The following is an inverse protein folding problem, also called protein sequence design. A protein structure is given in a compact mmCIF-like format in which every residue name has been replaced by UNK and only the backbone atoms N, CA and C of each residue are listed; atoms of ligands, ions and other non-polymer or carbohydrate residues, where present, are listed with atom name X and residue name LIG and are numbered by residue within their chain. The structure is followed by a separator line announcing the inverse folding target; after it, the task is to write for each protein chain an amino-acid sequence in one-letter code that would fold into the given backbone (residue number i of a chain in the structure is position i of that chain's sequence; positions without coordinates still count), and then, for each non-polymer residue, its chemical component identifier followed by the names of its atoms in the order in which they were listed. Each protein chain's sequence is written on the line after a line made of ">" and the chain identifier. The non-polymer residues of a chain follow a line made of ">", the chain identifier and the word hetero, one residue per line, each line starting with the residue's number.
data_IF_986723407970
#
_entry.id   IF_986723407970
#
_cell.length_a   1.000
_cell.length_b   1.000
_cell.length_c   1.000
_cell.angle_alpha   90.00
_cell.angle_beta   90.00
_cell.angle_gamma   90.00
#
_symmetry.space_group_name_H-M   'P 1'
#
loop_
_entity.id
_entity.type
_entity.pdbx_description
1 polymer ?
#
# COMPACT_ATOMS: atom_id res chain seq x y z
N UNK A 1 68.50 -2.02 -32.83
CA UNK A 1 67.80 -1.64 -31.98
C UNK A 1 66.61 -1.22 -32.51
N UNK A 2 66.46 -0.14 -33.46
CA UNK A 2 65.19 0.10 -34.01
C UNK A 2 64.03 -1.29 -33.97
N UNK A 3 64.28 -2.29 -34.96
CA UNK A 3 63.21 -3.52 -35.06
C UNK A 3 62.58 -4.03 -34.16
N UNK A 4 63.54 -4.24 -32.58
CA UNK A 4 63.11 -4.74 -31.78
C UNK A 4 62.01 -4.09 -31.23
N UNK A 5 62.48 -2.55 -30.91
CA UNK A 5 61.64 -1.51 -30.63
C UNK A 5 60.11 -1.96 -31.17
N UNK A 6 60.21 -1.75 -32.54
CA UNK A 6 58.80 -2.56 -33.03
C UNK A 6 58.14 -3.17 -33.15
N UNK A 7 58.70 -4.46 -32.83
CA UNK A 7 58.04 -5.73 -32.93
C UNK A 7 57.30 -5.85 -30.76
N UNK A 8 57.92 -5.17 -30.04
CA UNK A 8 57.73 -5.09 -28.60
C UNK A 8 56.34 -4.29 -28.41
N UNK A 9 56.35 -3.21 -29.35
CA UNK A 9 54.85 -1.78 -29.35
C UNK A 9 54.13 -3.14 -30.14
N UNK A 10 54.22 -3.71 -31.61
CA UNK A 10 53.55 -4.20 -32.05
C UNK A 10 52.26 -5.38 -30.81
N UNK A 11 53.61 -6.27 -29.98
CA UNK A 11 53.07 -7.47 -29.04
C UNK A 11 52.20 -6.53 -28.02
N UNK A 12 52.50 -5.34 -27.31
CA UNK A 12 52.17 -4.68 -26.12
C UNK A 12 50.69 -4.04 -27.23
N UNK A 13 50.62 -3.78 -27.95
CA UNK A 13 48.92 -3.32 -28.77
C UNK A 13 48.07 -4.38 -29.19
N UNK A 14 48.52 -5.88 -29.45
CA UNK A 14 47.84 -6.85 -28.91
C UNK A 14 47.38 -7.57 -28.11
N UNK A 15 48.07 -7.35 -27.00
CA UNK A 15 47.91 -7.42 -25.73
C UNK A 15 46.75 -6.91 -25.34
N UNK A 16 46.15 -5.51 -25.77
CA UNK A 16 45.66 -4.85 -25.53
C UNK A 16 43.84 -5.03 -26.00
N UNK A 17 44.04 -5.88 -26.34
CA UNK A 17 42.21 -6.49 -27.51
C UNK A 17 42.07 -7.43 -26.88
N UNK A 18 42.97 -8.10 -26.60
CA UNK A 18 42.56 -9.58 -25.99
C UNK A 18 42.10 -9.33 -24.62
N UNK A 19 42.49 -8.41 -23.91
CA UNK A 19 42.20 -8.17 -22.68
C UNK A 19 40.26 -8.11 -22.37
N UNK A 20 39.49 -7.65 -23.63
CA UNK A 20 38.24 -7.45 -22.97
C UNK A 20 37.44 -8.77 -23.04
N UNK A 21 37.87 -10.08 -23.83
CA UNK A 21 37.00 -11.16 -23.88
C UNK A 21 37.34 -11.86 -22.54
N UNK A 22 38.35 -11.64 -21.55
CA UNK A 22 38.75 -12.45 -20.63
C UNK A 22 37.91 -11.88 -19.25
N UNK A 23 37.66 -10.82 -19.23
CA UNK A 23 36.37 -10.28 -18.30
C UNK A 23 35.04 -10.67 -19.25
N UNK A 24 34.19 -11.70 -19.58
CA UNK A 24 33.02 -11.88 -19.33
C UNK A 24 32.26 -10.90 -17.85
N UNK A 25 32.11 -10.13 -17.41
CA UNK A 25 31.96 -9.38 -16.25
C UNK A 25 30.25 -10.39 -15.74
N UNK A 26 29.48 -10.59 -17.24
CA UNK A 26 28.13 -11.01 -16.29
C UNK A 26 27.48 -11.56 -17.75
N UNK A 27 27.76 -13.19 -17.63
CA UNK A 27 27.00 -13.94 -18.51
C UNK A 27 25.41 -14.25 -18.85
N UNK A 28 25.15 -13.69 -17.39
CA UNK A 28 23.25 -13.44 -17.39
C UNK A 28 22.67 -12.70 -18.35
N UNK A 29 21.53 -13.31 -18.91
CA UNK A 29 20.06 -12.79 -19.90
C UNK A 29 19.63 -11.95 -19.14
N UNK A 30 19.62 -10.87 -19.81
CA UNK A 30 19.08 -9.57 -19.36
C UNK A 30 17.62 -9.71 -18.63
N UNK A 31 17.14 -9.07 -18.14
CA UNK A 31 15.53 -9.10 -17.75
C UNK A 31 14.46 -9.17 -18.74
N UNK A 32 13.99 -10.69 -18.90
CA UNK A 32 13.26 -11.46 -19.95
C UNK A 32 11.82 -11.92 -19.99
N UNK A 33 11.50 -11.39 -18.88
CA UNK A 33 9.85 -11.37 -18.38
C UNK A 33 9.47 -9.93 -17.99
N UNK A 34 8.14 -9.50 -18.06
CA UNK A 34 7.49 -8.68 -17.43
C UNK A 34 6.48 -9.10 -16.45
N UNK A 35 5.80 -8.78 -15.82
CA UNK A 35 4.48 -8.57 -14.92
C UNK A 35 3.41 -7.82 -14.71
N UNK A 36 2.62 -7.65 -14.69
CA UNK A 36 1.50 -6.87 -14.45
C UNK A 36 0.13 -7.52 -13.92
N UNK A 37 -0.17 -6.81 -12.80
CA UNK A 37 -1.72 -7.39 -12.16
C UNK A 37 -2.32 -6.75 -11.15
N UNK A 38 -3.42 -7.33 -10.35
CA UNK A 38 -4.00 -6.50 -9.52
C UNK A 38 -3.82 -7.30 -8.37
N UNK A 39 -4.39 -6.49 -6.88
CA UNK A 39 -4.31 -6.69 -5.95
C UNK A 39 -6.09 -6.65 -5.41
N UNK A 40 -7.03 -7.79 -5.13
CA UNK A 40 -7.99 -8.20 -5.49
C UNK A 40 -8.52 -8.76 -4.26
N UNK A 41 -9.33 -8.09 -3.66
CA UNK A 41 -10.67 -8.29 -2.66
C UNK A 41 -11.11 -9.82 -2.99
N UNK A 42 -10.73 -10.95 -1.98
CA UNK A 42 -11.12 -12.11 -2.22
C UNK A 42 -12.46 -12.63 -1.83
N UNK A 43 -13.63 -11.50 -1.31
CA UNK A 43 -14.76 -11.46 -1.23
C UNK A 43 -15.37 -10.92 -2.53
N UNK A 44 -15.14 -9.45 -2.85
CA UNK A 44 -16.20 -8.88 -4.02
C UNK A 44 -15.13 -9.23 -5.45
N UNK A 45 -13.88 -9.73 -5.23
CA UNK A 45 -13.05 -9.65 -6.83
C UNK A 45 -12.93 -8.17 -7.40
N UNK A 46 -13.03 -7.18 -6.21
CA UNK A 46 -12.69 -6.17 -6.92
C UNK A 46 -11.35 -5.78 -6.63
N UNK A 47 -10.21 -4.55 -7.09
CA UNK A 47 -8.98 -4.70 -6.93
C UNK A 47 -9.48 -3.53 -5.91
N UNK A 48 -8.33 -4.01 -4.74
CA UNK A 48 -7.88 -3.51 -3.24
C UNK A 48 -7.52 -1.78 -3.99
N UNK A 49 -8.31 -0.80 -3.38
CA UNK A 49 -7.53 0.69 -3.78
C UNK A 49 -6.18 0.83 -2.63
N UNK A 50 -5.27 0.98 -2.90
CA UNK A 50 -3.77 1.59 -2.01
C UNK A 50 -3.67 2.72 -2.17
N UNK A 51 -2.66 3.08 -1.44
CA UNK A 51 -1.94 4.46 -1.62
C UNK A 51 -0.58 4.68 -1.61
N UNK A 52 -0.07 5.36 -2.25
CA UNK A 52 1.72 5.89 -2.70
C UNK A 52 2.55 5.39 -1.56
N UNK A 53 3.71 4.58 -1.97
CA UNK A 53 4.30 3.87 -1.56
C UNK A 53 3.99 2.50 -0.77
N UNK A 54 3.15 1.57 -0.77
CA UNK A 54 2.34 0.28 -0.86
C UNK A 54 3.09 -0.81 -1.77
N UNK A 55 3.63 -1.32 -1.11
CA UNK A 55 4.01 -2.71 -2.38
C UNK A 55 4.04 -3.81 -1.75
N UNK A 56 4.61 -4.96 -2.45
CA UNK A 56 4.29 -6.62 -2.60
C UNK A 56 5.59 -6.68 -2.32
N UNK A 57 6.00 -7.63 -1.46
CA UNK A 57 7.53 -8.74 -1.27
C UNK A 57 7.01 -9.74 -1.72
N UNK A 58 7.92 -9.73 -2.78
CA UNK A 58 8.02 -10.98 -3.70
C UNK A 58 9.65 -11.76 -3.68
N UNK A 59 9.94 -12.65 -3.78
CA UNK A 59 11.39 -13.41 -4.11
C UNK A 59 11.33 -14.38 -4.92
N UNK A 60 12.35 -13.67 -5.69
CA UNK A 60 12.52 -15.20 -6.77
C UNK A 60 13.20 -16.45 -6.12
N UNK A 61 12.87 -17.64 -6.65
CA UNK A 61 13.40 -18.56 -6.30
C UNK A 61 14.59 -19.59 -6.97
N UNK A 62 15.37 -19.84 -6.38
CA UNK A 62 16.15 -20.64 -6.89
C UNK A 62 17.64 -20.26 -7.22
N UNK A 63 17.77 -19.13 -6.50
CA UNK A 63 19.20 -18.83 -6.05
C UNK A 63 19.36 -19.23 -4.30
N UNK A 64 20.97 -18.83 -4.56
CA UNK A 64 21.55 -19.43 -3.43
C UNK A 64 21.50 -18.33 -2.24
N UNK A 65 21.07 -17.22 -2.11
CA UNK A 65 20.45 -16.65 -1.40
C UNK A 65 19.09 -15.79 -1.97
N UNK A 66 18.01 -16.00 -1.39
CA UNK A 66 16.56 -15.72 -1.63
C UNK A 66 16.50 -14.39 -1.11
N UNK A 67 16.39 -13.42 -1.98
CA UNK A 67 16.47 -12.07 -1.61
C UNK A 67 14.94 -11.24 -2.18
N UNK A 68 14.49 -10.79 -0.91
CA UNK A 68 13.42 -9.89 -0.66
C UNK A 68 12.98 -8.82 -2.10
N UNK A 69 11.88 -8.54 -2.77
CA UNK A 69 12.25 -7.84 -4.23
C UNK A 69 11.02 -6.45 -3.48
N UNK A 70 11.15 -5.67 -3.43
CA UNK A 70 9.79 -4.83 -3.40
C UNK A 70 9.21 -4.46 -4.26
N UNK A 71 7.65 -5.03 -5.15
CA UNK A 71 7.05 -4.64 -6.37
C UNK A 71 5.72 -3.36 -6.04
N UNK A 72 6.30 -2.29 -6.50
CA UNK A 72 5.08 -1.20 -5.94
C UNK A 72 3.71 -0.88 -6.70
N UNK A 73 2.89 -0.67 -5.72
CA UNK A 73 1.08 -0.74 -6.18
C UNK A 73 1.02 0.36 -6.59
N UNK A 74 0.31 0.44 -7.15
CA UNK A 74 -0.43 1.91 -7.96
C UNK A 74 -2.17 2.08 -6.95
N UNK A 75 -2.23 3.24 -6.69
CA UNK A 75 -3.41 3.87 -5.62
C UNK A 75 -4.71 2.83 -6.03
N UNK A 76 -4.98 2.48 -7.09
CA UNK A 76 -6.10 1.83 -7.95
C UNK A 76 -5.58 0.18 -7.50
N UNK A 77 -4.71 -0.29 -6.98
CA UNK A 77 -4.32 -1.36 -6.45
C UNK A 77 -3.84 -2.47 -7.63
N UNK A 78 -3.26 -1.50 -8.89
CA UNK A 78 -2.55 -2.33 -9.73
C UNK A 78 -1.28 -2.28 -9.38
N UNK A 79 -0.28 -3.13 -10.44
CA UNK A 79 1.33 -2.91 -9.93
C UNK A 79 1.54 -3.49 -11.74
N UNK A 80 2.45 -3.16 -11.54
CA UNK A 80 3.87 -3.72 -12.87
C UNK A 80 4.99 -3.88 -12.64
N UNK A 81 6.11 -4.87 -13.00
CA UNK A 81 6.88 -4.77 -12.49
C UNK A 81 7.84 -5.35 -14.34
N UNK A 82 8.72 -4.42 -14.96
CA UNK A 82 9.35 -5.17 -16.43
C UNK A 82 10.85 -5.48 -16.22
N UNK A 83 10.50 -5.22 -15.31
CA UNK A 83 12.48 -5.86 -15.38
C UNK A 83 12.27 -6.94 -13.76
N UNK A 84 12.27 -8.25 -14.46
CA UNK A 84 11.93 -9.22 -14.07
C UNK A 84 12.37 -10.64 -14.61
N UNK A 85 12.70 -11.76 -14.23
CA UNK A 85 13.18 -13.12 -15.11
C UNK A 85 12.33 -13.67 -15.34
N UNK A 86 11.96 -14.84 -16.09
CA UNK A 86 11.12 -15.97 -15.72
C UNK A 86 11.58 -17.07 -15.27
N UNK A 87 11.14 -16.99 -14.20
CA UNK A 87 11.31 -18.39 -13.08
C UNK A 87 10.24 -18.48 -12.13
N UNK A 88 10.46 -19.03 -10.93
CA UNK A 88 9.69 -19.12 -9.81
C UNK A 88 9.48 -18.17 -9.04
N UNK A 89 8.72 -17.98 -8.53
CA UNK A 89 8.41 -16.59 -7.27
C UNK A 89 7.42 -17.14 -6.23
N UNK A 90 7.65 -16.13 -5.40
CA UNK A 90 6.40 -16.53 -3.89
C UNK A 90 6.42 -14.65 -3.70
N UNK A 91 4.80 -14.40 -3.59
CA UNK A 91 4.56 -13.66 -2.74
C UNK A 91 4.45 -13.65 -1.68
N UNK A 92 5.47 -13.08 -0.67
CA UNK A 92 5.03 -12.92 1.15
C UNK A 92 4.61 -12.78 1.56
N UNK A 93 4.44 -11.43 1.27
CA UNK A 93 3.56 -10.41 1.75
C UNK A 93 3.06 -8.99 0.87
N UNK A 94 2.17 -8.34 1.37
CA UNK A 94 1.74 -6.92 0.80
C UNK A 94 1.32 -5.73 2.01
N UNK A 95 1.27 -4.45 1.63
CA UNK A 95 1.14 -3.52 2.52
C UNK A 95 -0.05 -2.86 1.55
N UNK A 96 -1.39 -2.89 1.64
CA UNK A 96 -2.39 -2.53 0.85
C UNK A 96 -3.77 -2.42 2.19
N UNK A 97 -3.57 -2.18 3.20
CA UNK A 97 -4.97 -2.28 4.09
C UNK A 97 -5.07 -3.47 4.05
N UNK A 98 -4.65 -4.73 4.52
CA UNK A 98 -5.23 -6.08 4.72
C UNK A 98 -4.55 -7.03 5.69
N UNK A 99 -5.02 -7.94 6.02
CA UNK A 99 -4.83 -8.96 6.85
C UNK A 99 -4.21 -9.90 6.54
N UNK A 100 -3.02 -10.41 6.91
CA UNK A 100 -1.91 -10.91 6.41
C UNK A 100 -2.77 -11.93 5.73
N UNK A 101 -1.64 -12.79 4.56
CA UNK A 101 -2.68 -14.14 3.33
C UNK A 101 -1.05 -14.39 3.60
N UNK A 102 -1.54 -15.75 3.72
CA UNK A 102 -0.72 -17.16 3.10
C UNK A 102 0.25 -16.32 2.02
N UNK A 103 1.95 -17.23 1.73
CA UNK A 103 2.43 -16.50 0.61
C UNK A 103 1.93 -17.45 -0.58
N UNK A 104 2.13 -17.01 -1.28
CA UNK A 104 1.53 -17.31 -3.11
C UNK A 104 2.65 -17.35 -4.01
N UNK A 105 2.74 -18.86 -4.11
CA UNK A 105 4.07 -19.11 -5.52
C UNK A 105 2.93 -18.48 -6.95
N UNK A 106 3.78 -18.46 -7.73
CA UNK A 106 3.71 -18.20 -9.58
C UNK A 106 4.93 -18.31 -9.88
N UNK A 107 4.56 -18.69 -11.52
CA UNK A 107 5.52 -18.81 -12.50
C UNK A 107 5.57 -17.80 -13.06
N UNK A 108 6.66 -16.62 -13.46
CA UNK A 108 6.98 -16.07 -14.59
C UNK A 108 7.04 -16.81 -16.08
N UNK A 109 6.82 -16.65 -17.21
CA UNK A 109 7.31 -16.94 -18.56
C UNK A 109 7.97 -15.79 -19.16
N UNK A 110 9.23 -15.86 -19.97
CA UNK A 110 9.20 -15.18 -20.33
C UNK A 110 8.50 -14.38 -21.37
N UNK A 111 8.79 -12.95 -21.35
CA UNK A 111 7.39 -11.67 -22.16
C UNK A 111 6.76 -11.49 -21.22
N UNK A 112 5.73 -11.54 -21.81
CA UNK A 112 4.04 -10.76 -20.25
C UNK A 112 3.44 -11.68 -19.96
N UNK A 113 3.21 -11.19 -18.95
CA UNK A 113 3.05 -12.04 -17.45
C UNK A 113 1.34 -11.23 -16.80
N UNK A 114 0.66 -12.03 -16.54
CA UNK A 114 -0.34 -11.55 -15.41
C UNK A 114 -0.98 -12.25 -14.30
N UNK A 115 -0.67 -11.65 -12.96
CA UNK A 115 -0.42 -12.35 -11.88
C UNK A 115 -1.74 -11.45 -10.79
N UNK A 116 -2.94 -11.94 -10.49
CA UNK A 116 -3.35 -11.66 -9.43
C UNK A 116 -3.15 -12.03 -8.17
N UNK A 117 -2.92 -11.00 -7.09
CA UNK A 117 -3.42 -11.74 -5.74
C UNK A 117 -4.61 -11.25 -5.14
N UNK A 118 -5.17 -12.62 -4.05
CA UNK A 118 -5.95 -12.10 -3.37
C UNK A 118 -5.59 -11.93 -2.26
N UNK A 119 -6.60 -11.35 -1.58
CA UNK A 119 -6.40 -11.12 -0.21
C UNK A 119 -8.09 -10.14 0.74
N UNK A 120 -8.11 -10.81 1.80
CA UNK A 120 -8.85 -9.44 2.33
C UNK A 120 -8.51 -8.25 3.24
N UNK A 121 -8.94 -7.57 2.83
CA UNK A 121 -8.66 -5.93 3.09
C UNK A 121 -9.18 -5.72 4.76
N UNK A 122 -8.70 -4.96 5.70
CA UNK A 122 -9.15 -4.71 7.09
C UNK A 122 -10.46 -4.07 6.93
N UNK A 123 -10.82 -3.19 6.03
CA UNK A 123 -12.18 -2.61 5.91
C UNK A 123 -12.42 -2.64 4.12
N UNK A 124 -13.94 -2.65 3.97
CA UNK A 124 -14.60 -2.08 2.71
C UNK A 124 -15.09 -1.05 2.68
N UNK A 125 -14.89 0.05 1.53
CA UNK A 125 -15.57 1.16 1.83
C UNK A 125 -16.89 0.42 0.85
N UNK A 126 -17.76 0.82 1.23
CA UNK A 126 -19.31 0.02 -0.03
C UNK A 126 -19.84 1.35 -0.67
N UNK A 127 -20.44 1.40 -1.84
CA UNK A 127 -20.93 2.36 -2.43
C UNK A 127 -20.53 4.20 -2.03
N UNK A 128 -19.42 4.29 -2.46
CA UNK A 128 -18.91 5.03 -2.16
C UNK A 128 -19.74 6.19 -2.97
N UNK A 129 -20.23 7.39 -2.79
CA UNK A 129 -20.66 8.39 -3.54
C UNK A 129 -20.10 9.50 -3.16
N UNK A 130 -19.37 10.78 -3.89
CA UNK A 130 -18.76 11.53 -3.49
C UNK A 130 -19.53 12.98 -4.85
N UNK A 131 -19.90 13.80 -4.25
CA UNK A 131 -20.37 15.24 -5.04
C UNK A 131 -20.17 16.23 -4.52
N UNK A 132 -20.54 17.34 -5.07
CA UNK A 132 -19.68 19.07 -5.36
C UNK A 132 -21.69 19.44 -5.37
N UNK A 133 -21.30 20.53 -3.70
CA UNK A 133 -22.82 21.08 -3.80
C UNK A 133 -22.16 22.82 -4.23
N UNK A 134 -22.46 23.36 -5.59
CA UNK A 134 -21.81 24.29 -5.90
C UNK A 134 -22.62 25.54 -5.18
N UNK A 135 -23.82 25.79 -4.93
CA UNK A 135 -24.17 26.80 -4.33
C UNK A 135 -24.15 26.96 -1.94
N UNK A 136 -24.11 25.99 -1.75
CA UNK A 136 -23.50 25.33 -0.69
C UNK A 136 -21.65 25.77 -0.04
N UNK A 137 -20.97 25.46 -0.99
CA UNK A 137 -19.47 25.08 -1.66
C UNK A 137 -19.14 23.64 -0.87
N UNK A 138 -19.83 22.95 -0.94
CA UNK A 138 -19.17 22.13 -0.08
C UNK A 138 -19.14 20.69 -1.10
N UNK A 139 -18.14 19.75 -0.84
CA UNK A 139 -17.81 18.81 -1.23
C UNK A 139 -18.02 17.45 -0.06
N UNK A 140 -19.69 16.45 -0.70
CA UNK A 140 -19.81 15.23 0.19
C UNK A 140 -19.72 14.02 -0.01
N UNK A 141 -19.54 13.21 0.77
CA UNK A 141 -19.49 12.01 0.33
C UNK A 141 -20.77 11.27 1.34
N UNK A 142 -21.00 10.05 0.85
CA UNK A 142 -21.80 9.29 1.18
C UNK A 142 -21.29 7.75 0.58
N UNK A 143 -21.30 7.11 1.82
CA UNK A 143 -20.77 5.69 2.06
C UNK A 143 -21.33 4.92 3.32
N UNK A 144 -21.37 3.46 2.99
CA UNK A 144 -21.45 2.39 4.20
C UNK A 144 -19.93 2.17 4.09
N UNK A 145 -19.63 0.73 5.66
CA UNK A 145 -18.14 0.42 5.54
C UNK A 145 -18.48 -0.87 6.42
N UNK A 146 -18.21 -1.92 5.88
CA UNK A 146 -18.22 -3.56 6.34
C UNK A 146 -16.44 -4.01 6.60
N UNK A 147 -16.32 -4.88 8.03
CA UNK A 147 -15.10 -5.13 8.03
C UNK A 147 -14.65 -6.75 7.41
N UNK A 148 -13.94 -6.22 6.89
CA UNK A 148 -12.59 -7.38 5.82
C UNK A 148 -13.34 -8.79 6.22
N UNK A 149 -13.07 -8.85 7.41
CA UNK A 149 -13.21 -9.94 7.67
C UNK A 149 -14.74 -10.40 8.75
N UNK A 150 -15.59 -11.05 9.05
CA UNK A 150 -16.65 -11.13 9.76
C UNK A 150 -16.69 -10.96 11.20
N UNK A 151 -15.27 -11.38 11.52
CA UNK A 151 -14.89 -11.70 13.09
C UNK A 151 -14.34 -10.54 13.56
N UNK A 152 -14.27 -9.77 12.71
CA UNK A 152 -13.12 -8.48 13.23
C UNK A 152 -14.38 -7.29 13.07
N UNK A 153 -14.77 -7.10 13.90
CA UNK A 153 -15.54 -5.96 14.35
C UNK A 153 -15.26 -4.71 15.00
N UNK A 154 -14.23 -4.12 14.28
CA UNK A 154 -13.67 -2.68 14.60
C UNK A 154 -13.48 -1.53 13.66
N UNK A 155 -13.92 -1.19 12.86
CA UNK A 155 -14.12 0.33 12.29
C UNK A 155 -13.98 1.28 13.24
N UNK A 156 -12.65 2.14 13.34
CA UNK A 156 -12.78 3.02 14.20
C UNK A 156 -13.04 4.45 13.87
N UNK A 157 -12.66 5.08 12.81
CA UNK A 157 -13.19 6.18 11.52
C UNK A 157 -13.03 5.96 10.66
N UNK A 158 -13.60 7.33 9.69
CA UNK A 158 -13.34 7.43 8.24
C UNK A 158 -13.14 9.22 8.10
N UNK A 159 -12.56 9.01 7.23
CA UNK A 159 -12.24 10.86 6.55
C UNK A 159 -12.43 10.91 5.10
N UNK A 160 -12.67 12.15 4.73
CA UNK A 160 -12.82 12.64 3.63
C UNK A 160 -11.55 13.52 3.59
N UNK A 161 -10.71 13.01 2.42
CA UNK A 161 -9.64 13.65 2.29
C UNK A 161 -9.42 14.58 1.15
N UNK A 162 -8.81 15.74 1.25
CA UNK A 162 -9.09 16.52 -0.20
C UNK A 162 -7.44 17.07 -0.03
N UNK A 163 -7.06 16.83 -1.61
CA UNK A 163 -5.43 17.30 -1.51
C UNK A 163 -5.41 18.01 -3.01
N UNK A 164 -3.90 18.73 -3.62
CA UNK A 164 -4.14 19.24 -4.33
C UNK A 164 -3.76 18.32 -5.97
N UNK A 165 -3.13 16.96 -5.66
CA UNK A 165 -2.80 16.32 -6.00
C UNK A 165 -3.64 14.70 -6.11
N UNK A 166 -3.74 13.74 -7.12
CA UNK A 166 -3.90 12.41 -7.30
C UNK A 166 -3.70 11.66 -6.28
N UNK A 167 -2.39 11.96 -5.62
CA UNK A 167 -1.81 10.72 -4.78
C UNK A 167 -2.57 10.78 -2.96
N UNK A 168 -3.87 11.73 -2.84
CA UNK A 168 -4.41 12.06 -2.05
C UNK A 168 -4.49 11.07 -1.28
N UNK A 169 -4.50 11.09 0.76
CA UNK A 169 -4.40 10.20 1.30
C UNK A 169 -4.43 10.92 2.72
N UNK A 170 -4.84 9.92 3.92
CA UNK A 170 -4.81 10.76 5.32
C UNK A 170 -3.56 11.58 5.54
N UNK A 171 -2.14 10.64 4.88
CA UNK A 171 -1.04 11.97 5.45
C UNK A 171 -0.77 13.08 4.04
N UNK A 172 -1.86 12.98 3.16
CA UNK A 172 -1.89 14.05 2.06
C UNK A 172 -3.36 14.71 2.32
N UNK A 173 -3.69 15.58 3.29
CA UNK A 173 -4.85 15.80 3.41
C UNK A 173 -5.40 17.05 3.90
N UNK A 174 -5.64 18.22 3.33
CA UNK A 174 -5.16 19.58 3.68
C UNK A 174 -6.51 19.86 4.27
N UNK A 175 -7.85 19.52 4.01
CA UNK A 175 -8.81 19.49 5.20
C UNK A 175 -8.93 18.82 6.69
N UNK A 176 -8.12 18.04 6.82
CA UNK A 176 -8.16 17.17 7.79
C UNK A 176 -8.34 17.99 9.33
N UNK A 177 -8.60 18.90 9.70
CA UNK A 177 -9.03 19.81 10.34
C UNK A 177 -10.32 19.94 10.47
N UNK A 178 -11.34 19.50 9.31
CA UNK A 178 -12.74 20.15 9.24
C UNK A 178 -13.46 19.31 10.38
N UNK A 179 -14.11 19.28 10.76
CA UNK A 179 -14.68 18.41 11.89
C UNK A 179 -15.86 17.73 10.88
N UNK A 180 -16.58 18.04 9.86
CA UNK A 180 -17.47 17.29 8.67
C UNK A 180 -16.66 16.25 8.13
N UNK A 181 -15.32 16.44 8.10
CA UNK A 181 -14.61 15.34 7.25
C UNK A 181 -13.70 14.29 8.06
N UNK A 182 -14.75 14.20 9.27
CA UNK A 182 -14.32 12.77 10.16
C UNK A 182 -15.55 12.44 10.55
N UNK A 183 -15.57 10.63 10.54
CA UNK A 183 -16.47 10.22 11.54
C UNK A 183 -15.48 9.44 12.42
N UNK A 184 -16.23 9.26 13.57
CA UNK A 184 -15.93 8.26 14.42
C UNK A 184 -16.74 7.03 15.41
N UNK A 185 -16.25 5.99 15.76
CA UNK A 185 -16.95 5.35 16.64
C UNK A 185 -18.21 4.18 15.91
N UNK A 186 -17.59 4.29 14.79
CA UNK A 186 -18.48 3.36 13.60
C UNK A 186 -18.41 2.21 13.81
N UNK A 187 -19.79 2.04 13.80
CA UNK A 187 -20.28 0.29 13.67
C UNK A 187 -20.69 -0.11 12.45
N UNK A 188 -19.27 -1.05 11.73
CA UNK A 188 -19.89 -1.92 10.37
C UNK A 188 -20.47 -2.74 10.51
N UNK A 189 -21.12 -3.10 11.46
CA UNK A 189 -22.39 -4.06 11.70
C UNK A 189 -23.75 -3.63 11.64
N UNK A 190 -23.55 -1.75 11.99
CA UNK A 190 -24.83 -1.73 11.82
C UNK A 190 -25.32 -1.11 10.27
N UNK A 191 -24.51 -1.22 9.32
CA UNK A 191 -24.76 -1.28 7.76
C UNK A 191 -25.23 0.45 7.16
N UNK A 192 -24.97 1.23 8.34
CA UNK A 192 -25.56 2.70 8.23
C UNK A 192 -24.64 3.38 7.29
N UNK A 193 -25.87 4.25 6.59
CA UNK A 193 -24.61 5.53 5.48
C UNK A 193 -24.02 5.97 6.63
N UNK A 194 -22.78 6.80 6.55
CA UNK A 194 -21.54 7.50 6.68
C UNK A 194 -21.67 8.87 5.97
N UNK A 195 -22.49 9.97 5.76
CA UNK A 195 -22.05 10.90 5.79
C UNK A 195 -20.90 11.81 5.85
N UNK A 196 -19.84 12.39 5.02
CA UNK A 196 -18.65 13.53 5.88
C UNK A 196 -19.02 14.73 4.44
N UNK A 197 -18.75 15.51 4.78
CA UNK A 197 -18.34 17.30 3.96
C UNK A 197 -17.26 17.88 4.61
N UNK A 198 -16.65 18.08 3.29
CA UNK A 198 -15.63 19.40 3.07
C UNK A 198 -16.80 20.58 3.07
N UNK A 199 -16.06 21.80 4.31
CA UNK A 199 -16.76 22.93 3.55
C UNK A 199 -15.73 24.28 3.05
N UNK A 200 -15.56 24.11 1.84
CA UNK A 200 -14.94 24.93 0.76
C UNK A 200 -14.45 26.71 1.99
N UNK A 201 -15.73 26.58 2.67
CA UNK A 201 -15.39 28.23 3.05
C UNK A 201 -14.80 28.66 4.82
N UNK A 202 -14.78 27.23 5.48
CA UNK A 202 -13.92 27.25 6.48
C UNK A 202 -12.74 27.73 6.50
N UNK A 203 -12.49 28.35 7.33
CA UNK A 203 -11.27 28.81 7.37
C UNK A 203 -9.80 27.64 7.50
N UNK A 204 -10.37 26.88 8.34
CA UNK A 204 -9.45 25.88 8.08
C UNK A 204 -9.03 24.97 7.03
N UNK A 205 -9.95 25.18 6.20
CA UNK A 205 -9.60 24.98 4.69
C UNK A 205 -9.01 25.50 3.75
N UNK A 206 -8.82 26.85 4.03
CA UNK A 206 -8.31 27.64 2.85
C UNK A 206 -7.39 27.50 2.17
N UNK A 207 -5.90 27.04 2.80
CA UNK A 207 -4.45 26.87 2.26
C UNK A 207 -5.10 25.74 1.25
N UNK A 208 -6.54 24.51 0.94
CA UNK A 208 -6.95 23.87 0.13
C UNK A 208 -7.30 24.52 -1.25
N UNK A 209 -7.94 25.84 -0.95
CA UNK A 209 -9.43 26.26 -1.43
C UNK A 209 -8.64 28.08 -2.51
N UNK A 210 -7.71 27.77 -1.84
CA UNK A 210 -6.93 29.23 -1.74
C UNK A 210 -6.76 29.54 -3.76
N UNK A 211 -6.64 28.29 -4.58
CA UNK A 211 -6.27 28.34 -5.69
C UNK A 211 -7.23 27.50 -6.60
N UNK A 212 -7.69 28.80 -7.69
CA UNK A 212 -8.09 27.79 -8.90
C UNK A 212 -7.55 26.54 -9.71
N UNK A 213 -7.63 25.12 -9.55
CA UNK A 213 -7.01 24.37 -9.50
C UNK A 213 -7.88 23.35 -9.20
N UNK A 214 -7.63 21.82 -9.81
CA UNK A 214 -8.19 20.50 -9.52
C UNK A 214 -8.12 20.35 -7.95
N UNK A 215 -8.80 19.87 -7.63
CA UNK A 215 -8.90 19.02 -6.16
C UNK A 215 -8.86 17.56 -6.30
N UNK A 216 -8.34 16.52 -5.50
CA UNK A 216 -8.49 15.28 -5.39
C UNK A 216 -9.05 15.07 -4.56
N UNK A 217 -10.07 13.99 -4.39
CA UNK A 217 -10.83 13.52 -3.04
C UNK A 217 -10.88 11.82 -3.03
N UNK A 218 -10.45 11.55 -1.37
CA UNK A 218 -10.72 10.46 -1.56
C UNK A 218 -11.31 9.99 0.20
N UNK A 219 -12.08 9.13 -0.06
CA UNK A 219 -12.45 8.65 1.49
C UNK A 219 -11.26 7.32 2.06
N UNK A 220 -11.35 7.53 2.96
CA UNK A 220 -10.37 6.55 3.62
C UNK A 220 -11.07 5.55 5.18
N UNK A 221 -10.79 4.95 5.22
CA UNK A 221 -11.58 3.52 6.66
C UNK A 221 -10.25 3.21 7.61
N UNK A 222 -10.31 3.23 8.54
CA UNK A 222 -9.47 2.85 9.76
C UNK A 222 -10.09 2.35 10.50
N UNK A 223 -9.63 0.85 10.86
CA UNK A 223 -10.25 0.10 11.97
C UNK A 223 -8.96 -0.41 13.12
N UNK A 224 -9.37 -0.42 14.24
CA UNK A 224 -8.33 -0.82 15.39
C UNK A 224 -8.32 -2.59 14.88
N UNK A 225 -7.40 -2.41 15.18
CA UNK A 225 -7.03 -4.57 14.96
C UNK A 225 -5.52 -4.62 15.82
N UNK A 226 -6.16 -6.23 16.30
CA UNK A 226 -5.18 -6.70 17.07
C UNK A 226 -4.70 -7.64 16.88
N UNK A 227 -3.59 -8.17 16.25
CA UNK A 227 -2.89 -9.15 15.60
C UNK A 227 -1.74 -9.79 17.12
N UNK A 228 -1.62 -11.38 16.81
CA UNK A 228 -0.73 -12.12 17.83
C UNK A 228 0.75 -11.98 17.34
N UNK A 229 1.64 -11.38 17.81
CA UNK A 229 2.63 -10.94 17.62
C UNK A 229 3.60 -12.57 17.64
N UNK A 230 4.18 -13.06 16.30
CA UNK A 230 4.95 -14.24 16.83
C UNK A 230 6.13 -14.10 17.47
N UNK A 231 6.35 -15.09 18.55
CA UNK A 231 7.05 -14.59 19.55
C UNK A 231 8.61 -14.13 19.03
N UNK A 232 9.14 -13.41 19.46
CA UNK A 232 10.45 -13.00 19.05
C UNK A 232 11.70 -14.75 18.92
N UNK A 233 11.74 -15.19 18.20
CA UNK A 233 13.21 -16.07 18.10
C UNK A 233 14.75 -15.83 18.09
N UNK A 234 15.21 -15.36 19.30
CA UNK A 234 16.59 -14.95 19.36
C UNK A 234 17.38 -15.50 18.03
N UNK A 235 17.55 -17.21 17.96
CA UNK A 235 18.14 -17.91 16.98
C UNK A 235 17.54 -18.30 15.81
N UNK A 236 16.23 -17.37 15.42
CA UNK A 236 15.61 -17.43 13.89
C UNK A 236 14.87 -16.84 13.42
N UNK A 237 14.54 -15.61 14.49
CA UNK A 237 13.93 -14.08 13.49
C UNK A 237 12.72 -14.79 13.99
N UNK A 238 11.35 -13.56 13.79
CA UNK A 238 9.89 -13.41 13.82
C UNK A 238 9.22 -14.80 12.77
N UNK A 239 8.70 -15.75 13.73
CA UNK A 239 7.76 -16.48 12.98
C UNK A 239 6.54 -15.56 12.35
N UNK A 240 6.04 -15.33 11.18
CA UNK A 240 5.47 -14.58 10.70
C UNK A 240 3.87 -15.58 10.04
N UNK A 241 4.25 -17.04 10.45
CA UNK A 241 3.48 -17.79 9.74
C UNK A 241 2.36 -18.24 11.26
N UNK A 242 2.34 -17.42 12.37
CA UNK A 242 1.37 -17.28 13.23
C UNK A 242 0.50 -15.89 12.95
N UNK A 243 0.59 -15.26 12.22
CA UNK A 243 -0.14 -13.47 12.02
C UNK A 243 -1.71 -13.95 11.76
N UNK A 244 -1.78 -15.03 11.00
CA UNK A 244 -3.16 -15.31 11.14
C UNK A 244 -3.75 -15.56 12.00
N UNK A 245 -3.37 -15.93 13.17
CA UNK A 245 -4.25 -16.66 14.15
C UNK A 245 -4.48 -15.71 14.97
N UNK A 246 -4.69 -14.47 14.60
CA UNK A 246 -5.29 -13.56 15.73
C UNK A 246 -6.55 -13.46 16.10
N UNK A 247 -6.70 -13.34 17.42
CA UNK A 247 -8.02 -13.02 18.06
C UNK A 247 -7.79 -11.57 17.99
N UNK A 248 -8.73 -11.17 17.32
CA UNK A 248 -9.36 -9.72 17.38
C UNK A 248 -10.24 -9.25 18.89
N UNK A 249 -9.31 -8.42 19.89
CA UNK A 249 -9.96 -7.97 20.60
C UNK A 249 -10.31 -6.10 20.40
N UNK A 250 -11.56 -6.52 20.65
CA UNK A 250 -11.78 -4.62 20.47
C UNK A 250 -10.91 -3.28 21.69
N UNK A 251 -10.57 -2.78 20.68
CA UNK A 251 -9.66 -1.34 21.03
C UNK A 251 -10.24 -1.18 22.50
N UNK A 252 -9.42 -1.08 23.58
CA UNK A 252 -9.35 -0.56 24.98
C UNK A 252 -9.57 1.24 24.64
N UNK A 253 -9.75 1.40 25.73
CA UNK A 253 -9.87 3.03 25.78
C UNK A 253 -8.90 4.23 26.04
N UNK A 254 -8.51 4.93 25.28
CA UNK A 254 -6.95 5.23 24.75
C UNK A 254 -6.08 5.24 26.45
N UNK A 255 -6.71 6.05 27.12
CA UNK A 255 -6.48 6.46 28.81
C UNK A 255 -5.22 4.82 29.28
N UNK A 256 -6.19 3.81 29.00
CA UNK A 256 -4.96 2.46 29.64
C UNK A 256 -4.35 2.02 28.59
N UNK A 257 -4.12 2.22 27.30
CA UNK A 257 -3.78 1.94 26.69
C UNK A 257 -2.12 1.26 26.82
N UNK A 258 -1.74 2.19 27.39
CA UNK A 258 -0.05 1.38 27.93
C UNK A 258 -0.07 0.47 28.68
N UNK A 259 -1.27 0.39 29.75
CA UNK A 259 -1.37 -0.71 30.68
C UNK A 259 -1.48 -2.04 30.06
N UNK A 260 -2.78 -1.40 29.17
CA UNK A 260 -2.88 -2.91 28.39
C UNK A 260 -1.99 -3.34 27.40
N UNK A 261 -1.03 -2.69 26.73
CA UNK A 261 -0.33 -3.28 25.93
C UNK A 261 0.71 -3.91 26.95
N UNK A 262 1.39 -3.67 28.18
CA UNK A 262 2.47 -3.77 28.94
C UNK A 262 1.54 -5.16 29.73
N UNK A 263 -0.04 -5.44 29.61
CA UNK A 263 -0.41 -6.66 29.82
C UNK A 263 -0.63 -7.81 29.11
N UNK A 264 0.04 -7.69 27.67
CA UNK A 264 0.05 -8.68 26.78
C UNK A 264 0.90 -8.63 25.67
N UNK A 265 1.81 -9.46 26.45
CA UNK A 265 3.10 -9.90 26.37
C UNK A 265 2.82 -10.63 24.22
N UNK A 266 3.82 -10.22 23.72
CA UNK A 266 3.39 -10.07 21.98
C UNK A 266 2.28 -9.75 21.11
N UNK A 267 1.60 -8.96 21.47
CA UNK A 267 0.48 -8.71 20.78
C UNK A 267 0.73 -7.38 20.31
N UNK A 268 0.61 -7.30 18.77
CA UNK A 268 0.85 -6.17 17.56
C UNK A 268 -0.51 -5.62 17.87
N UNK A 269 -0.98 -4.24 18.77
CA UNK A 269 -1.97 -3.68 18.42
C UNK A 269 -1.57 -2.64 17.12
N UNK A 270 -2.67 -3.09 16.26
CA UNK A 270 -2.76 -2.04 14.82
C UNK A 270 -3.67 -1.04 15.19
N UNK A 271 -3.81 0.43 15.76
CA UNK A 271 -5.03 1.28 16.33
C UNK A 271 -5.12 2.23 15.01
N UNK A 272 -6.35 2.67 14.92
CA UNK A 272 -6.17 4.05 14.50
C UNK A 272 -5.41 4.90 13.57
N UNK A 273 -4.31 4.67 14.78
CA UNK A 273 -2.69 5.22 14.40
C UNK A 273 -1.65 4.39 14.65
N UNK A 274 -1.06 3.33 13.95
CA UNK A 274 -0.25 2.61 13.94
C UNK A 274 0.66 2.94 15.23
N UNK A 275 0.61 1.57 16.06
CA UNK A 275 2.44 2.15 16.98
C UNK A 275 3.00 0.77 16.16
N UNK A 276 4.52 1.35 16.03
CA UNK A 276 5.69 0.50 15.80
C UNK A 276 5.94 0.03 17.34
N UNK A 277 6.92 -0.96 16.85
CA UNK A 277 7.46 -1.69 18.55
C UNK A 277 8.33 -0.12 19.08
N UNK A 278 8.93 0.85 18.70
CA UNK A 278 9.41 1.83 19.73
C UNK A 278 8.41 3.02 20.13
N UNK A 279 7.07 2.52 19.26
CA UNK A 279 5.96 3.72 19.78
C UNK A 279 5.79 4.77 19.10
N UNK A 280 7.11 4.93 18.07
CA UNK A 280 6.38 5.81 16.79
C UNK A 280 4.96 5.41 16.11
N UNK A 281 4.04 6.38 15.40
CA UNK A 281 3.36 6.11 14.81
C UNK A 281 3.79 6.03 12.88
N UNK A 282 3.03 4.81 12.62
CA UNK A 282 3.55 4.16 10.69
C UNK A 282 1.85 4.73 10.65
N UNK A 283 1.61 5.71 10.01
CA UNK A 283 0.52 6.29 8.99
C UNK A 283 0.41 5.05 7.60
N UNK A 284 1.13 4.30 7.15
CA UNK A 284 1.10 4.19 6.22
C UNK A 284 0.37 2.90 5.43
N UNK A 285 0.30 1.71 6.55
CA UNK A 285 -0.25 0.55 5.84
C UNK A 285 -1.72 0.20 5.92
N UNK A 286 -2.38 0.99 6.78
CA UNK A 286 -4.05 0.39 7.53
C UNK A 286 -4.89 0.79 7.30
N UNK A 287 -5.34 1.98 6.25
CA UNK A 287 -6.28 2.76 5.53
C UNK A 287 -6.33 1.72 4.66
N UNK A 288 -8.11 1.58 4.41
CA UNK A 288 -8.54 1.33 3.29
C UNK A 288 -9.31 2.42 2.43
N UNK A 289 -9.43 2.77 1.28
CA UNK A 289 -9.56 3.74 0.20
C UNK A 289 -10.69 3.56 -0.20
N UNK A 290 -11.72 4.20 -0.79
CA UNK A 290 -12.26 4.94 -1.61
C UNK A 290 -11.73 4.86 -3.23
N UNK A 291 -12.05 4.17 -4.52
CA UNK A 291 -11.56 5.44 -5.34
C UNK A 291 -10.98 6.89 -5.15
N UNK A 292 -10.21 7.33 -6.40
CA UNK A 292 -9.79 9.07 -6.44
C UNK A 292 -10.97 9.53 -7.04
N UNK A 293 -11.36 10.80 -6.40
CA UNK A 293 -12.45 11.59 -7.18
C UNK A 293 -11.37 12.82 -7.27
N UNK A 294 -11.73 13.46 -9.07
CA UNK A 294 -11.28 14.95 -8.81
C UNK A 294 -12.70 15.82 -9.25
N UNK A 295 -12.03 17.07 -8.86
CA UNK A 295 -12.82 18.20 -8.35
C UNK A 295 -12.76 18.99 -9.27
N UNK A 296 -12.95 19.40 -10.74
CA UNK A 296 -12.68 20.27 -11.37
C UNK A 296 -13.92 21.08 -12.17
N UNK A 297 -13.93 22.76 -12.00
CA UNK A 297 -14.77 23.10 -13.03
C UNK A 297 -16.25 23.06 -12.49
N UNK A 298 -16.13 22.39 -11.40
CA UNK A 298 -17.71 22.06 -10.31
C UNK A 298 -18.22 20.87 -10.24
N UNK A 299 -17.06 20.42 -10.98
CA UNK A 299 -17.85 18.53 -11.37
C UNK A 299 -17.19 17.35 -10.93
N UNK A 300 -17.66 16.41 -10.42
CA UNK A 300 -16.90 15.33 -10.06
C UNK A 300 -16.37 14.17 -11.00
N UNK A 301 -15.14 13.77 -10.83
CA UNK A 301 -15.20 12.24 -12.07
C UNK A 301 -14.22 11.58 -11.01
N UNK A 302 -14.47 10.14 -11.61
CA UNK A 302 -13.59 9.56 -10.61
C UNK A 302 -12.03 9.32 -12.04
N UNK A 303 -11.12 9.31 -11.03
CA UNK A 303 -9.54 9.37 -11.85
C UNK A 303 -9.38 7.44 -12.28
N UNK A 304 -9.30 7.05 -13.38
CA UNK A 304 -9.18 5.82 -13.97
C UNK A 304 -8.00 5.34 -14.14
N UNK A 305 -7.56 6.90 -14.74
CA UNK A 305 -5.86 6.74 -15.40
C UNK A 305 -4.61 6.85 -14.99
N UNK A 306 -4.23 5.81 -13.89
CA UNK A 306 -2.86 5.46 -12.94
C UNK A 306 -1.97 5.09 -13.83
#
# INVERSE_FOLDING_TARGET
>A
MKRIFSILSCALLLSTVVSCDWFELDNQEGYNAKVQGKIIDAKTGQPVQSEQGNYLVVVEKGWDAEENQGWRIKNDGTYRNDLVFAGEYEMKTMSVGNFQSDPQAFTLNKGDNTVDFKVNPFCRILNPSVTFDSASKKIKASFSVENGIPEVNNIGKAYLCVYPDRFVRVGYNNCGSDPGALAINIDPASGATINLEVDMNLPANATEFQYDRPHYIRIAAVGAHYGIMPEWDEDQGTDWSRMGEATVELAPDYSNFNEWMASIPHLIIHHDAEYTNDGSINTNSYYNYSPVYKLENGTITEVTDW
#
